data_IF_603428901945
#
_entry.id   IF_603428901945
#
_cell.length_a   1.000
_cell.length_b   1.000
_cell.length_c   1.000
_cell.angle_alpha   90.00
_cell.angle_beta   90.00
_cell.angle_gamma   90.00
#
_symmetry.space_group_name_H-M   'P 1'
#
loop_
_entity.id
_entity.type
_entity.pdbx_description
1 polymer ?
#
# COMPACT_ATOMS: atom_id res chain seq x y z
N UNK A 1 -3.53 29.51 46.45
CA UNK A 1 -3.52 30.84 46.59
C UNK A 1 -3.91 31.36 47.91
N UNK A 2 -3.34 32.03 49.04
CA UNK A 2 -4.86 32.51 50.54
C UNK A 2 -4.90 33.93 50.32
N UNK A 3 -5.78 34.54 50.24
CA UNK A 3 -5.99 35.97 50.72
C UNK A 3 -6.45 36.02 52.43
N UNK A 4 -5.20 37.44 52.37
CA UNK A 4 -5.85 38.00 53.98
C UNK A 4 -6.63 38.97 53.49
N UNK A 5 -7.30 39.25 54.53
CA UNK A 5 -8.58 40.62 54.65
C UNK A 5 -7.88 41.20 56.03
N UNK A 6 -7.96 42.05 56.22
CA UNK A 6 -7.28 43.12 57.72
C UNK A 6 -7.89 44.28 57.60
N UNK A 7 -8.73 44.52 58.58
CA UNK A 7 -9.52 45.92 58.80
C UNK A 7 -8.86 46.84 58.82
N UNK A 8 -9.18 47.73 59.87
CA UNK A 8 -8.58 49.34 59.87
C UNK A 8 -8.37 49.11 61.60
N UNK A 9 -8.48 48.08 62.50
CA UNK A 9 -8.24 47.49 63.87
C UNK A 9 -7.47 46.76 63.34
N UNK A 10 -6.71 46.31 62.34
CA UNK A 10 -5.85 45.58 62.31
C UNK A 10 -6.10 43.79 62.75
N UNK A 11 -6.82 43.50 62.66
CA UNK A 11 -7.85 42.23 62.23
C UNK A 11 -7.79 41.55 61.27
N UNK A 12 -7.61 40.34 61.15
CA UNK A 12 -7.19 39.85 59.70
C UNK A 12 -7.80 38.46 59.90
N UNK A 13 -8.61 37.73 59.24
CA UNK A 13 -8.64 36.82 58.65
C UNK A 13 -8.41 36.69 57.58
N UNK A 14 -7.99 34.93 57.25
CA UNK A 14 -7.20 34.07 56.27
C UNK A 14 -8.26 33.44 55.67
N UNK A 15 -8.67 33.60 54.12
CA UNK A 15 -9.49 32.95 53.32
C UNK A 15 -9.21 31.70 53.67
N UNK A 16 -10.07 30.69 53.60
CA UNK A 16 -9.63 29.56 53.40
C UNK A 16 -9.34 29.28 51.44
N UNK A 17 -8.53 29.00 51.21
CA UNK A 17 -8.36 28.61 50.02
C UNK A 17 -9.75 27.44 48.96
N UNK A 18 -10.06 27.70 48.55
CA UNK A 18 -11.36 26.93 47.85
C UNK A 18 -10.72 26.52 46.77
N UNK A 19 -9.97 25.18 47.10
CA UNK A 19 -9.54 24.14 46.18
C UNK A 19 -9.37 24.53 44.70
N UNK A 20 -9.10 25.79 43.86
CA UNK A 20 -8.37 25.83 42.71
C UNK A 20 -7.40 25.82 42.80
N UNK A 21 -6.74 24.86 42.31
CA UNK A 21 -5.26 24.76 41.99
C UNK A 21 -5.28 24.90 40.51
N UNK A 22 -4.16 25.79 40.05
CA UNK A 22 -3.65 26.18 38.44
C UNK A 22 -2.61 24.69 38.63
N UNK A 23 -3.06 24.45 37.49
CA UNK A 23 -1.47 23.65 36.68
C UNK A 23 -0.82 24.01 35.62
N UNK A 24 -0.03 24.31 35.52
CA UNK A 24 1.03 25.32 34.73
C UNK A 24 1.60 23.68 34.12
N UNK A 25 1.72 24.03 32.56
CA UNK A 25 2.51 23.65 31.47
C UNK A 25 2.18 24.25 30.15
N UNK A 26 3.83 24.53 30.73
CA UNK A 26 4.18 25.34 28.91
C UNK A 26 4.80 25.03 27.86
N UNK A 27 4.90 23.10 27.90
CA UNK A 27 5.74 22.22 27.41
C UNK A 27 5.27 22.06 26.42
N UNK A 28 5.40 22.06 24.96
CA UNK A 28 4.30 21.80 23.57
C UNK A 28 5.02 20.23 23.82
N UNK A 29 4.45 19.50 22.93
CA UNK A 29 4.87 18.38 22.70
C UNK A 29 5.69 18.03 21.14
N UNK A 30 7.02 17.31 20.83
CA UNK A 30 7.48 16.79 19.83
C UNK A 30 6.95 15.89 19.32
N UNK A 31 6.86 16.06 17.69
CA UNK A 31 6.71 14.92 16.82
C UNK A 31 7.53 14.87 15.58
N UNK A 32 7.44 13.33 15.06
CA UNK A 32 8.06 13.15 14.36
C UNK A 32 7.69 12.05 13.30
N UNK A 33 7.79 11.76 11.84
CA UNK A 33 7.24 10.92 11.11
C UNK A 33 7.99 9.15 11.59
N UNK A 34 7.85 8.44 12.38
CA UNK A 34 7.71 7.37 12.51
C UNK A 34 8.61 6.17 11.35
N UNK A 35 6.88 6.16 10.82
CA UNK A 35 6.74 5.22 9.97
C UNK A 35 5.86 5.82 8.57
N UNK A 36 6.18 5.87 6.95
CA UNK A 36 5.60 6.31 5.89
C UNK A 36 4.42 5.54 5.68
N UNK A 37 3.92 6.24 5.14
CA UNK A 37 2.79 5.37 3.85
C UNK A 37 3.41 4.65 3.22
N UNK A 38 2.57 3.16 2.95
CA UNK A 38 2.87 2.42 1.87
C UNK A 38 2.45 3.25 0.33
N UNK A 39 3.96 2.94 -0.29
CA UNK A 39 3.32 3.93 -2.09
C UNK A 39 4.09 3.47 -2.94
N UNK A 40 3.84 3.47 -4.28
CA UNK A 40 2.52 3.30 -4.12
C UNK A 40 1.34 2.35 -3.86
N UNK A 41 0.11 2.68 -3.53
CA UNK A 41 -0.81 1.43 -2.63
C UNK A 41 -2.03 1.24 -3.44
N UNK A 42 -3.16 0.23 -3.47
CA UNK A 42 -4.08 0.41 -3.52
C UNK A 42 -5.16 0.22 -2.28
N UNK A 43 -4.78 0.40 -1.54
CA UNK A 43 -4.78 0.84 0.05
C UNK A 43 -5.85 2.35 -0.14
N UNK A 44 -7.33 1.89 0.26
CA UNK A 44 -7.79 3.63 0.29
C UNK A 44 -7.74 4.24 1.54
N UNK A 45 -7.61 3.02 2.70
CA UNK A 45 -7.58 3.61 3.93
C UNK A 45 -5.97 3.21 4.52
N UNK A 46 -5.13 3.70 4.15
CA UNK A 46 -3.19 3.44 4.45
C UNK A 46 -3.16 4.36 6.04
N UNK A 47 -2.23 3.36 6.63
CA UNK A 47 -1.41 4.31 7.45
C UNK A 47 -0.23 4.35 7.88
N UNK A 48 0.08 5.60 8.72
CA UNK A 48 1.23 5.90 9.02
C UNK A 48 1.54 5.77 10.41
N UNK A 49 2.73 5.95 10.79
CA UNK A 49 2.96 6.60 12.68
C UNK A 49 3.74 7.67 13.04
N UNK A 50 3.47 8.09 13.70
CA UNK A 50 4.49 8.92 14.46
C UNK A 50 4.73 8.96 15.63
N UNK A 51 5.80 9.64 16.29
CA UNK A 51 6.73 9.38 17.64
C UNK A 51 6.21 10.79 18.21
N UNK A 52 5.51 11.12 19.08
CA UNK A 52 5.30 12.15 20.36
C UNK A 52 6.17 12.12 21.53
N UNK A 53 6.99 13.03 22.00
CA UNK A 53 6.73 12.98 23.69
C UNK A 53 5.64 13.15 24.63
N UNK A 54 4.93 13.58 24.57
CA UNK A 54 3.53 13.95 24.85
C UNK A 54 2.49 13.58 24.66
N UNK A 55 1.10 13.24 24.97
CA UNK A 55 -0.09 12.66 24.93
C UNK A 55 -0.38 14.03 24.17
N UNK A 56 -1.29 13.63 23.47
CA UNK A 56 -2.25 15.09 23.23
C UNK A 56 -3.55 14.40 22.02
N UNK A 57 -4.31 15.31 21.21
CA UNK A 57 -5.16 15.63 20.06
C UNK A 57 -4.76 15.41 18.90
N UNK A 58 -4.82 14.16 18.09
CA UNK A 58 -3.74 14.84 16.72
C UNK A 58 -4.99 16.02 15.59
N UNK A 59 -4.28 16.43 15.09
CA UNK A 59 -4.44 17.17 14.09
C UNK A 59 -4.13 17.26 13.02
N UNK A 60 -4.68 16.22 11.47
CA UNK A 60 -4.30 16.76 10.31
C UNK A 60 -4.69 17.37 9.36
N UNK A 61 -4.41 17.62 8.23
CA UNK A 61 -4.34 18.49 7.03
C UNK A 61 -5.57 17.98 6.43
N UNK A 62 -6.65 18.85 5.53
CA UNK A 62 -7.87 18.81 5.39
C UNK A 62 -8.27 18.11 4.66
N UNK A 63 -7.69 17.39 4.41
CA UNK A 63 -7.81 16.05 3.11
C UNK A 63 -7.62 14.54 3.78
N UNK A 64 -7.33 14.93 5.27
CA UNK A 64 -7.24 13.89 5.86
C UNK A 64 -8.30 14.24 7.30
N UNK A 65 -9.63 13.70 7.16
CA UNK A 65 -11.10 14.69 7.78
C UNK A 65 -10.88 14.28 9.40
N UNK A 66 -10.45 12.50 9.48
CA UNK A 66 -10.51 11.85 10.78
C UNK A 66 -9.61 10.92 11.42
N UNK A 67 -8.51 11.67 11.64
CA UNK A 67 -7.82 10.59 12.41
C UNK A 67 -7.83 9.34 13.16
N UNK A 68 -7.68 8.46 13.06
CA UNK A 68 -7.96 7.11 14.23
C UNK A 68 -6.82 6.20 14.48
N UNK A 69 -6.13 6.39 15.56
CA UNK A 69 -6.75 6.97 16.74
C UNK A 69 -7.01 8.57 17.04
N UNK A 70 -7.82 9.49 17.64
CA UNK A 70 -7.72 10.64 17.54
C UNK A 70 -7.05 11.30 18.32
N UNK A 71 -5.99 10.71 19.28
CA UNK A 71 -5.02 11.00 20.17
C UNK A 71 -3.56 10.46 20.07
N UNK A 72 -2.53 11.12 20.44
CA UNK A 72 -1.32 10.72 20.37
C UNK A 72 -1.33 9.70 21.31
N UNK A 73 -0.42 9.44 21.89
CA UNK A 73 -0.33 8.47 23.28
C UNK A 73 1.67 9.37 23.33
N UNK A 74 2.29 8.95 24.56
CA UNK A 74 3.63 9.46 24.16
C UNK A 74 3.79 8.37 24.46
N UNK A 75 5.16 8.24 22.98
CA UNK A 75 5.41 7.36 22.19
C UNK A 75 5.11 7.52 20.60
N UNK A 76 5.13 5.74 20.00
CA UNK A 76 4.31 5.70 18.82
C UNK A 76 2.68 5.58 18.80
N UNK A 77 2.81 6.08 17.85
CA UNK A 77 1.28 6.28 17.67
C UNK A 77 0.84 5.75 16.16
N UNK A 78 0.19 4.84 15.73
CA UNK A 78 -0.03 4.69 14.31
C UNK A 78 -1.63 5.03 14.51
N UNK A 79 -2.02 6.07 12.75
CA UNK A 79 -2.58 6.60 12.59
C UNK A 79 -3.36 5.98 11.51
N UNK A 80 -4.62 5.71 10.98
CA UNK A 80 -5.23 4.94 10.04
C UNK A 80 -5.90 6.03 9.63
N UNK A 81 -5.76 6.48 8.29
CA UNK A 81 -6.41 7.73 7.45
C UNK A 81 -8.03 7.14 7.15
N UNK A 82 -9.00 7.87 7.05
CA UNK A 82 -10.66 7.76 6.31
C UNK A 82 -10.02 7.26 4.70
N UNK A 83 -11.11 7.00 4.17
CA UNK A 83 -10.98 6.70 2.97
C UNK A 83 -10.84 7.25 2.00
N UNK A 84 -9.49 7.36 0.95
CA UNK A 84 -8.79 8.04 0.27
C UNK A 84 -9.24 8.07 -0.99
N UNK A 85 -9.08 9.25 -1.90
CA UNK A 85 -9.55 8.74 -3.37
C UNK A 85 -8.17 8.34 -4.10
N UNK A 86 -7.67 8.18 -5.29
CA UNK A 86 -6.86 7.55 -6.22
C UNK A 86 -6.37 9.77 -5.97
N UNK A 87 -5.10 9.21 -6.67
CA UNK A 87 -4.30 10.57 -5.69
C UNK A 87 -2.99 10.41 -5.60
N UNK A 88 -2.03 11.85 -5.48
CA UNK A 88 -0.69 12.00 -4.88
C UNK A 88 -1.14 12.97 -4.21
N UNK A 89 -0.31 12.47 -2.96
CA UNK A 89 -0.86 13.31 -1.57
C UNK A 89 0.33 13.66 -1.06
N UNK A 90 1.29 15.00 -1.46
CA UNK A 90 2.16 16.04 -1.53
C UNK A 90 2.37 16.72 -0.07
N UNK A 91 1.00 17.47 0.56
CA UNK A 91 1.58 18.19 1.53
C UNK A 91 0.34 17.71 2.64
N UNK A 92 0.22 16.87 3.19
CA UNK A 92 -0.61 16.56 4.44
C UNK A 92 0.72 16.22 5.72
N UNK A 93 -0.36 17.06 6.42
CA UNK A 93 0.40 17.89 7.76
C UNK A 93 0.07 16.77 8.77
N UNK A 94 0.56 16.83 9.93
CA UNK A 94 0.20 16.26 11.42
C UNK A 94 0.67 17.17 12.23
N UNK A 95 0.11 17.46 13.27
CA UNK A 95 0.28 18.14 14.59
C UNK A 95 -0.53 17.49 15.79
N UNK A 96 0.31 17.79 17.08
CA UNK A 96 -0.80 16.99 18.30
C UNK A 96 -0.78 18.50 19.15
N UNK A 97 -1.90 18.56 19.41
CA UNK A 97 -2.23 19.42 20.77
C UNK A 97 -2.11 18.69 21.94
N UNK A 98 -1.46 19.41 23.42
CA UNK A 98 -1.52 18.58 24.54
C UNK A 98 -3.00 19.12 25.59
N UNK A 99 -2.91 18.52 27.02
CA UNK A 99 -4.15 18.75 27.19
C UNK A 99 -4.10 19.80 27.57
N UNK A 100 -2.71 20.80 27.94
CA UNK A 100 -3.14 22.32 28.16
C UNK A 100 -3.27 23.31 26.79
N UNK A 101 -3.33 23.04 25.86
CA UNK A 101 -3.40 23.71 24.82
C UNK A 101 -2.40 24.31 24.22
N UNK A 102 -0.93 23.68 24.54
CA UNK A 102 0.35 24.06 23.52
C UNK A 102 -0.01 22.90 22.29
N UNK A 103 0.70 23.43 21.17
CA UNK A 103 0.48 22.56 19.65
C UNK A 103 2.34 22.13 19.71
N UNK A 104 1.88 21.19 18.64
CA UNK A 104 3.43 20.57 18.56
C UNK A 104 4.16 21.69 17.54
N UNK A 105 5.06 21.05 16.76
CA UNK A 105 5.90 21.40 15.50
C UNK A 105 5.03 20.53 14.54
N UNK A 106 4.44 20.87 13.83
CA UNK A 106 3.77 20.83 12.46
C UNK A 106 4.86 20.01 11.86
N UNK A 107 4.49 18.08 11.49
CA UNK A 107 5.60 17.35 10.48
C UNK A 107 4.78 17.30 9.13
N UNK A 108 5.01 17.23 7.77
CA UNK A 108 5.20 17.42 6.50
C UNK A 108 5.08 15.15 6.31
N UNK A 109 3.83 15.03 5.87
CA UNK A 109 3.98 13.26 5.89
C UNK A 109 5.16 13.37 4.51
N UNK A 110 5.71 12.27 4.44
CA UNK A 110 6.05 11.83 3.17
C UNK A 110 5.16 11.46 2.34
N UNK A 111 5.68 12.22 0.93
CA UNK A 111 4.56 11.85 -0.42
C UNK A 111 4.33 10.95 -0.59
N UNK A 112 3.13 10.42 -0.85
CA UNK A 112 2.20 9.20 -1.19
C UNK A 112 1.47 8.64 -2.30
N UNK A 113 1.22 7.89 -3.08
CA UNK A 113 0.08 7.64 -4.16
C UNK A 113 -0.68 6.59 -3.93
N UNK A 114 -2.02 6.92 -3.86
CA UNK A 114 -3.25 6.07 -3.98
C UNK A 114 -2.94 5.95 -5.40
N UNK A 115 -3.24 4.47 -6.13
CA UNK A 115 -3.60 4.21 -7.45
C UNK A 115 -4.73 3.11 -6.97
N UNK A 116 -5.69 3.29 -7.44
CA UNK A 116 -6.66 1.90 -7.53
C UNK A 116 -7.33 2.02 -9.06
N UNK A 117 -6.65 2.04 -9.87
CA UNK A 117 -6.52 1.77 -11.22
C UNK A 117 -5.92 0.47 -11.61
N UNK A 118 -6.97 -0.52 -12.00
CA UNK A 118 -6.25 -2.03 -12.37
C UNK A 118 -5.76 -1.78 -13.83
N UNK A 119 -4.99 -2.46 -14.17
CA UNK A 119 -4.07 -2.63 -15.64
C UNK A 119 -5.27 -3.29 -16.64
N UNK A 120 -5.42 -2.10 -17.69
CA UNK A 120 -6.08 -2.55 -19.02
C UNK A 120 -6.49 -3.82 -19.17
N UNK A 121 -7.85 -4.19 -19.85
CA UNK A 121 -7.88 -5.55 -20.20
C UNK A 121 -7.15 -6.00 -21.42
N UNK A 122 -6.49 -7.43 -21.81
CA UNK A 122 -5.95 -7.73 -22.47
C UNK A 122 -5.70 -9.22 -23.17
N UNK A 123 -4.70 -9.43 -24.34
CA UNK A 123 -4.99 -11.11 -24.62
C UNK A 123 -3.76 -11.57 -24.87
N UNK A 124 -3.62 -12.53 -24.07
CA UNK A 124 -2.05 -13.55 -24.03
C UNK A 124 -1.90 -13.73 -26.34
N UNK A 125 -0.87 -13.18 -26.20
CA UNK A 125 -0.37 -13.21 -27.63
C UNK A 125 -0.11 -14.94 -28.09
N UNK A 126 1.30 -14.95 -28.31
CA UNK A 126 2.02 -16.21 -29.23
C UNK A 126 2.43 -17.34 -27.79
N UNK A 127 2.03 -18.41 -27.74
CA UNK A 127 2.67 -19.96 -27.32
C UNK A 127 3.23 -20.30 -28.27
N UNK A 128 4.66 -20.50 -28.51
CA UNK A 128 5.38 -21.33 -28.93
C UNK A 128 6.51 -22.36 -28.12
N UNK A 129 6.82 -23.25 -29.04
CA UNK A 129 7.50 -24.18 -28.23
C UNK A 129 8.73 -24.23 -28.81
N UNK A 130 9.79 -24.98 -28.20
CA UNK A 130 11.22 -24.90 -28.41
C UNK A 130 12.31 -25.46 -27.56
N UNK A 131 13.55 -26.35 -28.70
CA UNK A 131 14.59 -27.44 -28.12
C UNK A 131 13.43 -28.28 -29.36
N UNK A 132 14.75 -29.10 -29.83
CA UNK A 132 14.33 -30.59 -30.64
C UNK A 132 13.38 -30.16 -31.63
N UNK A 133 12.53 -30.85 -32.13
CA UNK A 133 11.98 -31.05 -33.21
C UNK A 133 10.71 -30.48 -33.14
N UNK A 134 10.59 -29.27 -33.37
CA UNK A 134 9.39 -28.14 -33.28
C UNK A 134 7.86 -28.52 -34.32
N UNK A 135 7.10 -28.39 -33.52
CA UNK A 135 5.71 -28.79 -34.33
C UNK A 135 4.43 -27.62 -33.73
N UNK A 136 4.38 -27.00 -34.80
CA UNK A 136 3.22 -25.68 -34.45
C UNK A 136 2.03 -26.08 -33.49
N UNK A 137 1.95 -25.73 -32.17
CA UNK A 137 0.94 -25.74 -31.57
C UNK A 137 1.03 -27.19 -30.86
N UNK A 138 1.84 -27.94 -30.99
CA UNK A 138 2.36 -29.39 -29.91
C UNK A 138 3.45 -28.87 -29.11
N UNK A 139 3.37 -29.66 -27.92
CA UNK A 139 4.41 -29.80 -26.73
C UNK A 139 4.85 -31.35 -27.44
N UNK A 140 5.89 -31.44 -27.41
CA UNK A 140 6.24 -33.17 -27.54
C UNK A 140 7.38 -33.74 -27.18
N UNK A 141 7.95 -35.04 -26.92
CA UNK A 141 9.19 -35.37 -25.95
C UNK A 141 10.23 -34.77 -26.16
N UNK A 142 10.18 -33.86 -27.41
CA UNK A 142 11.76 -32.91 -27.28
C UNK A 142 12.03 -32.03 -27.23
N UNK A 143 10.71 -31.23 -27.41
CA UNK A 143 10.62 -29.69 -26.51
C UNK A 143 10.87 -29.77 -25.11
N UNK A 144 11.63 -28.30 -24.77
CA UNK A 144 12.25 -28.34 -23.86
C UNK A 144 11.80 -26.80 -23.04
N UNK A 145 11.13 -26.12 -23.73
CA UNK A 145 10.30 -24.81 -23.38
C UNK A 145 8.64 -24.43 -23.99
N UNK A 146 8.38 -23.98 -23.59
CA UNK A 146 7.13 -23.43 -23.79
C UNK A 146 7.36 -22.01 -23.90
N UNK A 147 7.59 -21.02 -24.71
CA UNK A 147 7.15 -19.42 -24.53
C UNK A 147 6.11 -18.82 -24.62
N UNK A 148 5.49 -18.22 -23.73
CA UNK A 148 4.60 -17.68 -23.33
C UNK A 148 4.70 -15.61 -23.98
N UNK A 149 3.63 -15.22 -24.34
CA UNK A 149 4.15 -13.84 -25.19
C UNK A 149 2.87 -13.19 -24.09
N UNK A 150 3.28 -12.06 -23.69
CA UNK A 150 2.56 -11.18 -23.33
C UNK A 150 2.21 -9.76 -23.69
N UNK A 151 1.20 -8.80 -24.17
CA UNK A 151 1.59 -7.88 -24.44
C UNK A 151 1.46 -6.76 -23.61
N UNK A 152 2.52 -6.07 -23.07
CA UNK A 152 2.09 -4.84 -21.98
C UNK A 152 2.05 -3.37 -22.26
N UNK A 153 1.19 -2.36 -21.74
CA UNK A 153 0.73 -1.45 -22.52
C UNK A 153 1.34 -0.60 -22.18
N UNK A 154 1.67 0.44 -23.09
CA UNK A 154 2.38 1.73 -22.17
C UNK A 154 1.69 2.30 -21.00
N UNK A 155 2.09 1.69 -20.01
CA UNK A 155 1.20 2.61 -18.62
C UNK A 155 2.45 2.51 -17.80
N UNK A 156 3.50 3.63 -17.50
CA UNK A 156 4.06 3.89 -16.41
C UNK A 156 3.84 3.18 -15.12
N UNK A 157 2.60 2.95 -14.69
CA UNK A 157 1.83 2.07 -13.21
C UNK A 157 2.28 0.70 -13.35
N UNK A 158 2.61 0.06 -14.31
CA UNK A 158 2.79 -1.34 -14.26
C UNK A 158 4.90 -1.42 -14.36
N UNK A 159 5.78 -0.54 -13.88
CA UNK A 159 7.07 -0.71 -13.87
C UNK A 159 7.27 -1.45 -12.60
N UNK A 160 7.83 -1.63 -12.44
CA UNK A 160 8.08 -2.37 -10.98
C UNK A 160 6.65 -3.83 -10.62
N UNK A 161 5.64 -3.80 -11.13
CA UNK A 161 4.69 -4.46 -11.26
C UNK A 161 5.07 -6.06 -11.72
N UNK A 162 3.90 -7.14 -11.66
CA UNK A 162 4.51 -8.10 -12.46
C UNK A 162 3.50 -8.75 -13.43
N UNK A 163 3.92 -9.79 -14.22
CA UNK A 163 3.68 -10.88 -14.85
C UNK A 163 3.48 -12.08 -14.57
N UNK A 164 2.24 -12.79 -14.16
CA UNK A 164 1.81 -14.09 -13.80
C UNK A 164 1.42 -14.82 -15.30
N UNK A 165 1.95 -15.89 -15.61
CA UNK A 165 1.29 -16.72 -16.58
C UNK A 165 0.33 -17.50 -15.42
N UNK A 166 -1.05 -18.08 -15.90
CA UNK A 166 -1.49 -19.07 -15.56
C UNK A 166 -1.88 -20.17 -17.12
N UNK A 167 -2.10 -21.31 -16.53
CA UNK A 167 -2.32 -22.16 -17.38
C UNK A 167 -3.78 -23.09 -16.97
N UNK A 168 -4.22 -23.63 -17.71
CA UNK A 168 -5.09 -25.13 -17.41
C UNK A 168 -5.52 -25.96 -18.70
N UNK A 169 -5.69 -27.54 -18.21
CA UNK A 169 -5.83 -28.52 -18.66
C UNK A 169 -7.20 -27.97 -19.08
N UNK A 170 -8.22 -29.00 -19.95
CA UNK A 170 -9.48 -28.48 -20.28
C UNK A 170 -10.65 -28.89 -19.53
N UNK A 171 -10.88 -28.52 -18.64
CA UNK A 171 -11.99 -28.88 -17.52
C UNK A 171 -11.05 -28.82 -16.33
N UNK A 172 -10.48 -28.07 -16.37
CA UNK A 172 -9.70 -27.60 -14.74
C UNK A 172 -9.66 -25.96 -14.97
N UNK A 173 -9.35 -25.49 -13.71
CA UNK A 173 -9.53 -23.81 -13.75
C UNK A 173 -7.66 -23.59 -13.59
N UNK A 174 -8.15 -22.21 -14.02
CA UNK A 174 -6.04 -21.48 -14.22
C UNK A 174 -5.42 -21.79 -13.11
N UNK A 175 -4.08 -22.10 -12.79
CA UNK A 175 -3.36 -22.44 -11.90
C UNK A 175 -2.28 -21.87 -12.44
N UNK A 176 -1.38 -20.83 -11.52
CA UNK A 176 -0.04 -20.09 -11.21
C UNK A 176 0.95 -21.34 -12.09
N UNK A 177 1.67 -20.80 -13.23
CA UNK A 177 2.83 -21.59 -13.38
C UNK A 177 3.71 -21.23 -13.82
N UNK A 178 5.69 -21.74 -13.46
CA UNK A 178 6.45 -20.77 -13.70
C UNK A 178 6.54 -19.45 -12.54
N UNK A 179 8.07 -18.85 -12.64
CA UNK A 179 8.21 -17.73 -11.70
C UNK A 179 7.21 -16.29 -12.08
N UNK A 180 6.76 -15.67 -11.43
CA UNK A 180 6.03 -14.12 -11.91
C UNK A 180 7.79 -13.36 -11.90
N UNK A 181 7.33 -12.23 -13.19
CA UNK A 181 8.42 -11.97 -13.45
C UNK A 181 8.04 -10.06 -13.10
N UNK A 182 8.87 -9.49 -13.11
CA UNK A 182 9.31 -8.01 -12.96
C UNK A 182 8.47 -7.43 -14.43
N UNK A 183 7.72 -6.68 -14.44
CA UNK A 183 7.48 -6.03 -15.29
C UNK A 183 8.52 -4.42 -15.67
N UNK A 184 9.30 -4.44 -16.28
CA UNK A 184 10.91 -2.96 -16.34
C UNK A 184 10.10 -2.47 -17.40
N UNK A 185 10.37 -0.71 -17.27
CA UNK A 185 9.81 -0.03 -18.20
C UNK A 185 10.17 -0.17 -19.53
N UNK A 186 11.71 -0.67 -20.14
CA UNK A 186 11.94 -1.23 -21.15
C UNK A 186 10.56 -2.41 -21.78
N UNK A 187 9.97 -2.93 -21.00
CA UNK A 187 8.62 -3.76 -21.58
C UNK A 187 7.62 -2.87 -22.22
N UNK A 188 7.13 -1.84 -21.75
CA UNK A 188 5.83 -1.01 -21.57
C UNK A 188 6.01 -0.38 -23.28
N UNK A 189 4.68 -0.71 -23.55
CA UNK A 189 4.54 -0.43 -24.83
C UNK A 189 4.60 -1.48 -26.11
N UNK A 190 5.43 -2.63 -25.53
CA UNK A 190 6.33 -3.95 -26.22
C UNK A 190 5.27 -5.00 -25.82
N UNK A 191 6.33 -6.04 -26.04
CA UNK A 191 5.72 -7.44 -25.30
C UNK A 191 7.07 -7.88 -24.10
N UNK A 192 6.07 -8.98 -23.30
CA UNK A 192 6.95 -9.85 -22.47
C UNK A 192 7.03 -10.61 -22.66
N UNK A 193 8.14 -12.09 -22.90
CA UNK A 193 7.84 -13.36 -23.11
C UNK A 193 8.46 -13.94 -21.61
N UNK A 194 8.02 -15.07 -21.09
CA UNK A 194 7.85 -15.94 -20.04
C UNK A 194 8.37 -17.20 -20.74
N UNK A 195 9.59 -17.75 -20.67
CA UNK A 195 9.68 -19.00 -20.64
C UNK A 195 9.55 -20.15 -19.77
N UNK A 196 8.71 -20.89 -20.08
CA UNK A 196 8.05 -22.08 -19.23
C UNK A 196 8.98 -23.59 -19.74
N UNK A 197 9.43 -24.07 -18.83
CA UNK A 197 9.83 -25.35 -18.52
C UNK A 197 8.52 -26.89 -18.97
N UNK A 198 8.85 -27.78 -19.95
CA UNK A 198 7.82 -28.76 -19.82
C UNK A 198 7.28 -29.83 -18.68
N UNK A 199 8.75 -29.41 -17.85
CA UNK A 199 8.27 -29.85 -16.13
C UNK A 199 7.20 -29.01 -15.75
N UNK A 200 6.80 -27.71 -15.98
CA UNK A 200 5.64 -26.53 -15.34
C UNK A 200 4.86 -26.83 -16.23
N UNK A 201 4.59 -27.81 -17.46
CA UNK A 201 3.13 -27.90 -18.14
C UNK A 201 2.82 -29.08 -17.61
N UNK A 202 3.48 -30.20 -17.49
CA UNK A 202 3.21 -31.87 -16.89
C UNK A 202 2.47 -31.73 -15.33
N UNK A 203 3.00 -30.68 -14.72
CA UNK A 203 2.66 -30.46 -13.54
C UNK A 203 0.96 -30.02 -13.00
N UNK A 204 0.93 -29.50 -14.48
CA UNK A 204 -0.31 -28.83 -14.57
C UNK A 204 -1.89 -29.90 -13.97
N UNK A 205 -2.66 -29.55 -13.17
CA UNK A 205 -3.91 -30.59 -12.64
C UNK A 205 -4.75 -31.20 -13.88
N UNK A 206 -4.59 -32.46 -13.26
CA UNK A 206 -5.45 -33.36 -14.64
C UNK A 206 -4.30 -33.13 -15.96
N UNK A 207 -3.34 -33.11 -16.04
CA UNK A 207 -2.56 -32.85 -16.93
C UNK A 207 -2.43 -34.80 -17.17
N UNK A 208 -2.52 -35.22 -18.95
CA UNK A 208 -2.32 -36.26 -19.74
C UNK A 208 -1.61 -36.29 -21.08
N UNK A 209 -1.56 -36.74 -21.88
CA UNK A 209 -0.95 -37.45 -23.19
C UNK A 209 -2.22 -36.93 -23.66
N UNK A 210 -2.25 -36.19 -24.52
CA UNK A 210 -3.20 -35.46 -25.83
C UNK A 210 -4.61 -34.62 -24.89
N UNK A 211 -4.14 -34.11 -23.90
CA UNK A 211 -5.08 -33.03 -23.41
C UNK A 211 -4.39 -31.62 -23.98
N UNK A 212 -5.50 -30.92 -24.08
CA UNK A 212 -5.27 -29.30 -24.93
C UNK A 212 -4.99 -28.71 -23.65
N UNK A 213 -3.82 -27.78 -23.54
CA UNK A 213 -3.55 -26.87 -22.59
C UNK A 213 -4.10 -25.42 -22.92
N UNK A 214 -4.73 -24.54 -22.30
CA UNK A 214 -5.36 -22.93 -22.19
C UNK A 214 -3.99 -21.70 -21.60
N UNK A 215 -3.51 -20.69 -21.93
CA UNK A 215 -2.57 -20.11 -21.10
C UNK A 215 -3.52 -18.61 -20.94
N UNK A 216 -3.42 -18.14 -19.61
CA UNK A 216 -3.99 -16.78 -19.46
C UNK A 216 -2.61 -16.12 -19.15
N UNK A 217 -2.96 -14.91 -18.23
CA UNK A 217 -1.47 -14.45 -17.47
C UNK A 217 -2.34 -13.25 -16.61
N UNK A 218 -1.70 -12.94 -15.42
CA UNK A 218 -2.04 -11.98 -15.05
C UNK A 218 -0.85 -10.36 -14.71
N UNK A 219 -1.97 -9.67 -14.98
CA UNK A 219 -0.30 -8.59 -14.77
C UNK A 219 -1.07 -7.79 -13.44
N UNK A 220 -0.58 -7.82 -12.33
CA UNK A 220 -0.41 -6.05 -11.64
C UNK A 220 0.51 -5.06 -11.45
N UNK A 221 -0.17 -4.52 -11.68
CA UNK A 221 0.91 -3.05 -11.24
C UNK A 221 1.58 -3.02 -10.13
N UNK A 222 2.40 -1.90 -9.70
CA UNK A 222 3.09 -1.60 -8.78
C UNK A 222 2.38 -1.24 -7.28
N UNK A 223 1.48 -1.03 -7.44
CA UNK A 223 0.23 -0.58 -6.73
C UNK A 223 -0.68 -1.75 -5.93
N UNK A 224 -0.17 -3.20 -6.60
CA UNK A 224 -0.67 -4.26 -6.30
C UNK A 224 -2.20 -4.35 -7.03
N UNK A 225 -2.92 -3.60 -7.78
CA UNK A 225 -4.07 -3.44 -8.66
C UNK A 225 -3.92 -4.83 -9.92
N UNK A 226 -5.13 -5.67 -9.86
CA UNK A 226 -4.58 -6.33 -11.18
C UNK A 226 -5.96 -6.78 -12.10
N UNK A 227 -5.27 -7.27 -13.14
CA UNK A 227 -5.89 -7.04 -14.34
C UNK A 227 -5.61 -8.80 -15.05
N UNK A 228 -6.77 -9.74 -15.46
CA UNK A 228 -6.27 -11.00 -15.65
C UNK A 228 -7.02 -10.97 -16.95
N UNK A 229 -5.53 -11.23 -18.09
CA UNK A 229 -6.05 -11.40 -19.37
C UNK A 229 -6.80 -12.54 -19.73
N UNK A 230 -7.35 -12.46 -21.30
CA UNK A 230 -8.16 -13.27 -22.08
C UNK A 230 -6.83 -14.45 -22.41
N UNK A 231 -7.42 -15.47 -23.23
CA UNK A 231 -6.69 -16.70 -23.85
C UNK A 231 -6.91 -16.57 -24.99
#
# INVERSE_FOLDING_TARGET
FTAIITDSSSNSTTGTASGTTLAVDQTAPTISEQTVVTTPSNDTTPTFAITSNEAGAITVSQTITSPSPANAISGNTTIIFDTLAAGTYNSETVSVRDAAGNDSNTVTLTTFVIDTTAPSAFTVGSVITSGGNVVANYLNGTNTTVTVTVPIENDATLTGGTLQIQAKVTGQDFENIGSSATILEGNLGGTQSIALTDDNIEALTGYAEGTTVTFTAIITDSSSNSTTGTA
#
